data_IF_351967704014
#
_entry.id   IF_351967704014
#
_cell.length_a   1.000
_cell.length_b   1.000
_cell.length_c   1.000
_cell.angle_alpha   90.00
_cell.angle_beta   90.00
_cell.angle_gamma   90.00
#
_symmetry.space_group_name_H-M   'P 1'
#
loop_
_entity.id
_entity.type
_entity.pdbx_description
1 polymer ?
#
# COMPACT_ATOMS: atom_id res chain seq x y z
N UNK A 1 2.96 -11.25 9.35
CA UNK A 1 2.33 -10.05 8.44
C UNK A 1 1.14 -9.60 10.25
N UNK A 2 2.09 -8.00 10.38
CA UNK A 2 1.45 -7.32 11.78
C UNK A 2 0.37 -6.83 10.88
N UNK A 3 0.19 -6.04 10.00
CA UNK A 3 -1.25 -5.14 9.73
C UNK A 3 -2.51 -6.14 10.47
N UNK A 4 -3.21 -4.77 11.33
CA UNK A 4 -4.25 -5.60 11.94
C UNK A 4 -5.30 -5.97 10.86
N UNK A 5 -5.89 -4.85 10.07
CA UNK A 5 -7.23 -5.19 8.89
C UNK A 5 -6.51 -5.96 7.95
N UNK A 6 -5.46 -6.36 7.51
CA UNK A 6 -5.15 -7.53 6.54
C UNK A 6 -5.47 -8.77 6.91
N UNK A 7 -6.15 -9.76 5.70
CA UNK A 7 -7.04 -11.15 6.03
C UNK A 7 -5.96 -12.10 6.28
N UNK A 8 -4.47 -11.71 6.08
CA UNK A 8 -3.36 -12.47 6.38
C UNK A 8 -2.94 -12.25 7.95
N UNK A 9 -3.15 -11.15 8.64
CA UNK A 9 -2.92 -10.60 10.34
C UNK A 9 -2.33 -11.75 10.99
N UNK A 10 -1.04 -11.87 11.29
CA UNK A 10 -0.66 -12.90 12.38
C UNK A 10 -0.24 -14.20 11.65
N UNK A 11 -0.02 -14.56 10.23
CA UNK A 11 0.61 -15.31 9.72
C UNK A 11 2.19 -15.03 9.49
N UNK A 12 2.63 -16.24 9.50
CA UNK A 12 4.22 -16.10 9.05
C UNK A 12 4.47 -16.81 7.51
N UNK A 13 5.45 -15.69 6.95
CA UNK A 13 6.01 -16.29 5.91
C UNK A 13 7.30 -16.46 5.44
N UNK A 14 8.47 -16.93 4.67
CA UNK A 14 9.61 -16.86 4.61
C UNK A 14 9.69 -16.38 3.57
N UNK A 15 10.46 -15.56 4.45
CA UNK A 15 11.07 -14.07 3.28
C UNK A 15 12.13 -14.61 2.03
N UNK A 16 11.62 -14.50 0.78
CA UNK A 16 12.89 -14.74 -0.32
C UNK A 16 13.35 -13.35 -0.49
N UNK A 17 12.65 -12.25 -1.12
CA UNK A 17 13.41 -11.16 -1.07
C UNK A 17 13.19 -9.98 -0.14
N UNK A 18 14.27 -9.60 0.33
CA UNK A 18 13.95 -7.86 0.46
C UNK A 18 14.64 -6.72 0.03
N UNK A 19 13.80 -6.20 -0.84
CA UNK A 19 14.14 -4.89 -2.03
C UNK A 19 13.26 -3.55 -1.94
N UNK A 20 14.13 -2.62 -1.65
CA UNK A 20 12.97 -0.89 -2.69
C UNK A 20 12.51 -1.34 -3.78
N UNK A 21 10.95 -1.40 -3.80
CA UNK A 21 10.16 -1.31 -5.00
C UNK A 21 9.19 -0.33 -4.82
N UNK A 22 8.41 0.71 -6.31
CA UNK A 22 7.48 1.67 -6.27
C UNK A 22 8.05 2.76 -4.93
N UNK A 23 9.07 2.92 -5.05
CA UNK A 23 9.19 4.40 -3.53
C UNK A 23 9.24 4.02 -2.49
N UNK A 24 8.96 2.18 -1.85
CA UNK A 24 9.22 1.74 -0.55
C UNK A 24 9.65 0.43 -0.47
N UNK A 25 9.89 0.42 0.68
CA UNK A 25 10.96 -1.36 0.91
C UNK A 25 9.42 -2.49 0.96
N UNK A 26 10.00 -3.51 0.07
CA UNK A 26 8.70 -4.70 0.31
C UNK A 26 9.83 -5.61 0.42
N UNK A 27 8.77 -6.76 0.70
CA UNK A 27 8.94 -8.47 1.12
C UNK A 27 8.62 -9.13 0.33
N UNK A 28 9.21 -9.87 -0.19
CA UNK A 28 8.51 -10.87 -1.13
C UNK A 28 8.45 -12.53 -0.50
N UNK A 29 7.30 -12.98 -0.94
CA UNK A 29 7.08 -14.59 -0.08
C UNK A 29 6.72 -14.87 -0.94
N UNK A 30 6.07 -16.73 -0.89
CA UNK A 30 5.54 -17.40 -1.42
C UNK A 30 4.09 -17.88 -0.67
N UNK A 31 3.04 -17.83 -1.58
CA UNK A 31 1.56 -18.04 -1.16
C UNK A 31 1.90 -19.54 -1.14
N UNK A 32 0.55 -19.66 -0.17
CA UNK A 32 0.37 -21.52 -0.07
C UNK A 32 0.06 -22.14 -1.33
N UNK A 33 -0.47 -21.22 -2.34
CA UNK A 33 -0.42 -22.11 -4.38
C UNK A 33 1.15 -22.00 -4.30
N UNK A 34 2.17 -21.57 -3.90
CA UNK A 34 3.93 -21.14 -4.05
C UNK A 34 3.71 -20.10 -5.27
N UNK A 35 3.05 -19.28 -5.13
CA UNK A 35 3.05 -17.81 -6.01
C UNK A 35 3.89 -17.01 -5.58
N UNK A 36 4.92 -16.35 -6.11
CA UNK A 36 5.53 -15.08 -5.53
C UNK A 36 4.63 -13.89 -5.34
N UNK A 37 4.40 -13.37 -3.75
CA UNK A 37 3.92 -12.45 -3.84
C UNK A 37 4.45 -11.33 -2.90
N UNK A 38 4.12 -10.11 -2.94
CA UNK A 38 4.83 -9.06 -2.43
C UNK A 38 4.20 -8.45 -1.23
N UNK A 39 4.78 -7.88 -0.19
CA UNK A 39 3.54 -6.97 0.81
C UNK A 39 5.15 -5.63 1.44
N UNK A 40 4.44 -4.59 1.71
CA UNK A 40 5.27 -3.41 2.20
C UNK A 40 5.94 -4.07 3.52
N UNK A 41 7.21 -3.91 3.89
CA UNK A 41 8.08 -4.44 4.66
C UNK A 41 7.19 -3.65 6.04
N UNK A 42 6.59 -2.28 5.98
CA UNK A 42 5.84 -1.85 6.96
C UNK A 42 5.12 -2.51 7.63
N UNK A 43 4.31 -3.61 6.72
CA UNK A 43 3.54 -4.80 7.14
C UNK A 43 3.99 -5.91 7.64
N UNK A 44 5.00 -6.41 8.16
CA UNK A 44 5.54 -7.14 8.80
C UNK A 44 6.56 -6.76 9.65
N UNK A 45 7.11 -8.14 10.44
CA UNK A 45 7.91 -7.48 11.65
C UNK A 45 9.46 -7.76 10.96
N UNK A 46 9.66 -7.19 9.85
CA UNK A 46 10.95 -7.00 9.11
C UNK A 46 11.68 -5.39 9.39
N UNK A 47 10.34 -4.65 9.69
CA UNK A 47 11.06 -3.63 9.41
C UNK A 47 10.39 -3.40 11.23
N UNK A 48 11.12 -2.51 11.76
CA UNK A 48 11.38 -1.82 13.33
C UNK A 48 9.54 -1.26 13.09
N UNK A 49 9.22 -1.61 14.41
CA UNK A 49 8.10 -0.91 14.78
C UNK A 49 8.18 0.27 15.02
N UNK A 50 6.85 1.00 13.78
CA UNK A 50 7.47 2.57 14.41
C UNK A 50 6.62 3.43 15.64
N UNK A 51 7.35 3.73 16.31
CA UNK A 51 6.77 4.33 17.85
C UNK A 51 5.52 4.77 18.33
N UNK A 52 5.02 5.26 16.75
CA UNK A 52 3.70 5.82 16.61
C UNK A 52 2.65 4.82 17.16
N UNK A 53 2.87 3.76 16.37
CA UNK A 53 2.01 2.30 16.46
C UNK A 53 1.93 2.00 17.57
N UNK A 54 2.90 1.63 17.90
CA UNK A 54 3.49 1.37 19.62
C UNK A 54 2.07 2.16 20.69
N UNK A 55 2.57 3.67 20.46
CA UNK A 55 2.15 4.31 21.52
C UNK A 55 0.70 4.40 21.29
N UNK A 56 0.24 4.34 20.53
CA UNK A 56 -0.95 4.56 19.45
C UNK A 56 -2.11 3.00 20.30
N UNK A 57 -1.14 1.94 20.28
CA UNK A 57 -1.98 0.75 21.02
C UNK A 57 -2.90 0.35 20.02
N UNK A 58 -3.40 0.21 18.94
CA UNK A 58 -4.29 -0.20 18.10
C UNK A 58 -5.85 0.88 18.61
N UNK A 59 -5.51 1.99 19.10
CA UNK A 59 -6.64 3.82 19.13
C UNK A 59 -6.50 4.41 17.84
N UNK A 60 -5.15 4.31 17.49
CA UNK A 60 -4.92 5.30 15.34
C UNK A 60 -4.72 3.90 14.27
N UNK A 61 -5.34 3.59 13.55
CA UNK A 61 -5.12 3.16 12.53
C UNK A 61 -3.90 3.55 11.45
N UNK A 62 -3.86 5.10 11.32
CA UNK A 62 -3.56 5.48 10.54
C UNK A 62 -2.22 6.68 11.67
N UNK A 63 -1.11 7.46 11.13
CA UNK A 63 -0.51 8.36 11.42
C UNK A 63 -0.70 9.54 10.79
N UNK A 64 -0.31 10.61 11.22
CA UNK A 64 -0.96 11.90 10.79
C UNK A 64 0.03 11.99 9.08
N UNK A 65 1.36 11.69 9.37
CA UNK A 65 1.63 12.00 8.09
C UNK A 65 1.16 11.36 6.77
N UNK A 66 0.45 10.03 7.28
CA UNK A 66 -0.19 8.96 6.13
C UNK A 66 -1.39 9.79 5.80
N UNK A 67 -2.36 10.46 6.99
CA UNK A 67 -3.46 11.38 6.69
C UNK A 67 -3.25 12.42 5.61
N UNK A 68 -2.27 13.00 5.91
CA UNK A 68 -1.73 14.17 4.99
C UNK A 68 -1.80 13.15 3.27
N UNK A 69 -0.89 12.40 3.69
CA UNK A 69 0.18 12.10 2.21
C UNK A 69 -1.59 11.43 1.54
N UNK A 70 -2.50 10.85 2.11
CA UNK A 70 -3.75 10.07 1.53
C UNK A 70 -4.63 11.27 0.60
N UNK A 71 -4.83 12.61 1.92
CA UNK A 71 -5.28 14.13 1.09
C UNK A 71 -4.76 14.48 0.11
N UNK A 72 -3.35 14.51 0.10
CA UNK A 72 -2.50 14.98 -1.06
C UNK A 72 -2.97 13.92 -2.44
N UNK A 73 -2.84 12.82 -2.00
CA UNK A 73 -3.52 11.82 -3.25
C UNK A 73 -4.68 11.88 -3.92
N UNK A 74 -5.74 11.82 -2.65
CA UNK A 74 -6.77 12.16 -3.65
C UNK A 74 -7.35 13.64 -4.17
N UNK A 75 -6.83 14.85 -3.43
CA UNK A 75 -6.42 16.00 -4.46
C UNK A 75 -6.22 15.73 -5.72
N UNK A 76 -5.05 14.66 -6.34
CA UNK A 76 -4.60 14.37 -7.53
C UNK A 76 -5.11 13.68 -8.27
N UNK A 77 -6.04 13.08 -7.55
CA UNK A 77 -6.98 12.17 -8.72
C UNK A 77 -8.49 12.61 -8.86
N UNK A 78 -8.77 13.40 -7.80
CA UNK A 78 -10.09 15.01 -8.24
C UNK A 78 -9.34 15.25 -9.29
N UNK A 79 -8.01 16.11 -9.63
CA UNK A 79 -7.83 16.87 -10.42
C UNK A 79 -7.70 16.02 -12.07
N UNK A 80 -7.46 14.59 -11.47
CA UNK A 80 -7.26 13.64 -13.03
C UNK A 80 -8.47 13.47 -13.43
N UNK A 81 -9.82 13.56 -13.27
CA UNK A 81 -11.27 13.38 -13.98
C UNK A 81 -11.55 14.44 -14.77
N UNK A 82 -10.36 15.17 -15.17
CA UNK A 82 -10.22 16.59 -16.03
C UNK A 82 -9.90 15.93 -17.51
N UNK A 83 -9.82 15.09 -17.38
CA UNK A 83 -8.86 14.13 -18.91
C UNK A 83 -10.05 13.68 -19.93
N UNK A 84 -11.05 14.33 -19.55
CA UNK A 84 -12.36 14.01 -20.74
C UNK A 84 -11.83 14.23 -22.16
N UNK A 85 -11.38 13.19 -23.17
CA UNK A 85 -10.81 13.38 -24.23
C UNK A 85 -11.76 14.18 -25.04
N UNK A 86 -11.97 15.28 -25.43
CA UNK A 86 -12.82 16.02 -26.41
C UNK A 86 -12.91 15.01 -28.10
N UNK A 87 -13.94 14.57 -27.66
CA UNK A 87 -14.76 14.78 -29.15
C UNK A 87 -14.06 13.80 -30.61
N UNK A 88 -14.97 12.68 -30.59
CA UNK A 88 -14.92 11.57 -32.02
C UNK A 88 -16.04 12.05 -32.18
N UNK A 89 -16.44 13.25 -32.76
CA UNK A 89 -18.04 13.42 -33.62
C UNK A 89 -17.46 13.84 -35.27
N UNK A 90 -17.48 12.72 -35.46
CA UNK A 90 -18.39 12.66 -37.31
C UNK A 90 -17.13 13.38 -38.09
N UNK A 91 -16.95 12.38 -39.35
CA UNK A 91 -17.24 12.25 -40.67
C UNK A 91 -17.58 11.09 -41.50
N UNK A 92 -18.36 10.27 -41.33
CA UNK A 92 -19.11 9.88 -42.00
C UNK A 92 -19.10 10.80 -43.39
N UNK A 93 -18.31 10.91 -44.66
CA UNK A 93 -18.91 10.76 -46.32
C UNK A 93 -17.72 9.49 -46.93
#
# INVERSE_FOLDING_TARGET
MTHPFHPLCGREFALVIYRRAWGEERVYYHDDAGKLRSLPSAWTSVSAVDPFVVLAAGRSPFRVPDLLELCRLMGTMDNHEGCRMPGEDGKHV
#
